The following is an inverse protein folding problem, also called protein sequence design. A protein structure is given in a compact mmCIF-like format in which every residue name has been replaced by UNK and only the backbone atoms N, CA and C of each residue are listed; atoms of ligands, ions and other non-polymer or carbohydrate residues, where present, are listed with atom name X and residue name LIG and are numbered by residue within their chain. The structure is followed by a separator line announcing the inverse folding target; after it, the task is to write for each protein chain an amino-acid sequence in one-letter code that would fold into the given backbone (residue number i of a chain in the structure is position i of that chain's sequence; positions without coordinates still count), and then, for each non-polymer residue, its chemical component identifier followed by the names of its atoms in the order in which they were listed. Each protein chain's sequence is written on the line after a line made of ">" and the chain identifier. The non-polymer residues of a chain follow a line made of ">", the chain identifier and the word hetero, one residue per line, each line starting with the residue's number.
data_IF_214429290336
#
_entry.id   IF_214429290336
#
_cell.length_a   1.000
_cell.length_b   1.000
_cell.length_c   1.000
_cell.angle_alpha   90.00
_cell.angle_beta   90.00
_cell.angle_gamma   90.00
#
_symmetry.space_group_name_H-M   'P 1'
#
loop_
_entity.id
_entity.type
_entity.pdbx_description
1 polymer ?
#
# COMPACT_ATOMS: atom_id res chain seq x y z
N UNK A 1 20.17 -26.89 6.87
CA UNK A 1 19.89 -27.65 7.84
C UNK A 1 19.02 -28.82 6.95
N UNK A 2 19.18 -29.89 7.80
CA UNK A 2 18.21 -31.10 7.23
C UNK A 2 16.92 -30.69 7.58
N UNK A 3 16.36 -31.25 6.16
CA UNK A 3 14.24 -31.67 6.27
C UNK A 3 14.23 -32.52 6.42
N UNK A 4 12.82 -31.88 7.99
CA UNK A 4 12.26 -32.92 8.65
C UNK A 4 11.01 -32.54 7.95
N UNK A 5 10.33 -33.99 7.87
CA UNK A 5 8.82 -33.93 7.60
C UNK A 5 7.85 -33.97 8.22
N UNK A 6 6.83 -32.54 8.91
CA UNK A 6 6.51 -32.12 10.13
C UNK A 6 4.96 -32.31 9.14
N UNK A 7 3.99 -33.23 9.97
CA UNK A 7 2.82 -32.96 9.96
C UNK A 7 1.78 -31.74 10.44
N UNK A 8 1.24 -31.00 9.78
CA UNK A 8 -0.02 -30.20 10.85
C UNK A 8 -1.54 -30.34 10.39
N UNK A 9 -1.79 -30.29 11.69
CA UNK A 9 -3.44 -30.89 11.70
C UNK A 9 -4.23 -29.46 12.18
N UNK A 10 -5.37 -29.62 11.51
CA UNK A 10 -6.40 -28.41 11.66
C UNK A 10 -5.93 -27.28 10.75
N UNK A 11 -5.40 -27.37 9.70
CA UNK A 11 -5.41 -26.29 8.57
C UNK A 11 -6.46 -26.38 7.93
N UNK A 12 -6.74 -25.16 7.41
CA UNK A 12 -7.97 -24.61 6.15
C UNK A 12 -7.70 -25.43 5.23
N UNK A 13 -8.69 -26.25 4.61
CA UNK A 13 -8.87 -26.85 3.16
C UNK A 13 -8.91 -25.91 1.95
N UNK A 14 -9.30 -24.98 2.63
CA UNK A 14 -8.92 -23.74 1.23
C UNK A 14 -8.44 -23.00 0.98
N UNK A 15 -7.59 -22.50 2.18
CA UNK A 15 -6.05 -22.26 2.81
C UNK A 15 -5.57 -22.89 1.78
N UNK A 16 -5.29 -24.12 2.33
CA UNK A 16 -4.00 -25.59 1.65
C UNK A 16 -4.20 -25.23 0.29
N UNK A 17 -5.26 -25.08 -0.29
CA UNK A 17 -5.72 -25.13 -1.48
C UNK A 17 -4.68 -24.21 -2.85
N UNK A 18 -4.69 -23.16 -1.78
CA UNK A 18 -4.36 -21.75 -2.52
C UNK A 18 -2.95 -21.59 -2.18
N UNK A 19 -2.35 -22.46 -1.55
CA UNK A 19 -0.94 -22.10 -1.01
C UNK A 19 -0.13 -23.45 -2.18
N UNK A 20 -1.04 -24.63 -2.52
CA UNK A 20 -0.89 -25.74 -3.28
C UNK A 20 -1.23 -25.26 -4.57
N UNK A 21 -1.48 -24.33 -5.08
CA UNK A 21 -1.76 -23.83 -6.51
C UNK A 21 -0.80 -23.11 -7.17
N UNK A 22 -0.24 -21.79 -5.48
CA UNK A 22 0.46 -21.51 -5.82
C UNK A 22 2.52 -21.88 -5.89
N UNK A 23 2.06 -22.78 -5.03
CA UNK A 23 3.70 -23.34 -5.15
C UNK A 23 3.26 -24.63 -6.33
N UNK A 24 2.61 -24.31 -6.77
CA UNK A 24 2.54 -25.66 -8.88
C UNK A 24 2.56 -24.12 -9.60
N UNK A 25 2.27 -23.25 -9.56
CA UNK A 25 2.16 -22.27 -10.25
C UNK A 25 3.77 -21.76 -10.64
N UNK A 26 4.94 -21.64 -9.21
CA UNK A 26 6.35 -21.36 -9.15
C UNK A 26 7.42 -22.25 -9.11
N UNK A 27 6.62 -23.56 -9.64
CA UNK A 27 7.33 -24.73 -9.79
C UNK A 27 8.03 -25.24 -8.60
N UNK A 28 7.37 -24.21 -7.15
CA UNK A 28 8.03 -25.00 -5.77
C UNK A 28 7.63 -26.34 -5.13
N UNK A 29 8.18 -26.76 -4.05
CA UNK A 29 7.41 -27.21 -2.68
C UNK A 29 6.83 -26.21 -2.19
N UNK A 30 5.53 -26.90 -1.65
CA UNK A 30 4.83 -26.10 -0.72
C UNK A 30 5.30 -26.34 0.57
N UNK A 31 6.04 -26.94 1.10
CA UNK A 31 7.29 -26.48 2.02
C UNK A 31 8.10 -25.37 2.17
N UNK A 32 8.10 -25.30 0.71
CA UNK A 32 9.23 -24.33 0.16
C UNK A 32 8.78 -22.67 -0.05
N UNK A 33 7.34 -22.71 0.15
CA UNK A 33 6.33 -21.60 0.16
C UNK A 33 5.93 -21.30 1.34
N UNK A 34 5.58 -22.55 2.41
CA UNK A 34 5.25 -22.55 3.85
C UNK A 34 6.45 -22.02 4.56
N UNK A 35 7.53 -22.13 4.41
CA UNK A 35 8.66 -21.52 5.11
C UNK A 35 8.98 -20.70 4.79
N UNK A 36 8.64 -19.81 3.70
CA UNK A 36 9.02 -18.65 3.23
C UNK A 36 8.05 -17.56 3.93
N UNK A 37 6.71 -18.04 4.10
CA UNK A 37 6.27 -17.63 4.86
C UNK A 37 6.16 -17.65 6.87
N UNK A 38 6.59 -18.34 7.06
CA UNK A 38 6.87 -18.64 8.77
C UNK A 38 7.99 -17.72 8.84
N UNK A 39 8.84 -17.35 8.11
CA UNK A 39 10.50 -16.95 7.99
C UNK A 39 9.37 -15.29 8.21
N UNK A 40 9.01 -15.06 6.85
CA UNK A 40 8.34 -13.76 6.77
C UNK A 40 7.25 -13.25 8.62
N UNK A 41 7.10 -14.35 8.51
CA UNK A 41 5.87 -13.79 9.91
C UNK A 41 6.71 -13.88 11.02
N UNK A 42 7.94 -14.62 10.93
CA UNK A 42 8.84 -14.60 12.86
C UNK A 42 9.84 -13.30 12.76
N UNK A 43 10.07 -13.02 11.02
CA UNK A 43 10.90 -11.74 10.96
C UNK A 43 10.28 -10.52 11.22
N UNK A 44 9.00 -10.39 10.82
CA UNK A 44 8.06 -9.24 11.27
C UNK A 44 7.69 -9.29 12.90
N UNK A 45 7.41 -10.49 13.56
CA UNK A 45 7.02 -10.87 14.97
C UNK A 45 9.10 -9.89 16.00
N UNK A 46 10.15 -10.51 15.74
CA UNK A 46 11.40 -10.26 16.13
C UNK A 46 12.07 -9.26 15.94
N UNK A 47 11.50 -7.73 15.07
CA UNK A 47 12.73 -7.17 15.01
C UNK A 47 12.17 -5.49 14.64
N UNK A 48 11.61 -5.13 16.18
CA UNK A 48 11.62 -3.63 16.18
C UNK A 48 13.85 -3.68 16.51
N UNK A 49 13.81 -3.17 14.80
CA UNK A 49 15.03 -2.35 14.98
C UNK A 49 14.65 -1.96 13.20
N UNK A 50 14.57 -0.56 13.42
CA UNK A 50 15.00 0.76 12.14
C UNK A 50 16.27 0.67 12.21
N UNK A 51 16.40 0.07 10.63
CA UNK A 51 17.76 0.17 10.19
C UNK A 51 17.40 0.25 8.56
N UNK A 52 17.92 1.41 7.94
CA UNK A 52 17.46 2.22 6.64
C UNK A 52 18.05 1.27 5.43
N UNK A 53 16.93 1.42 3.90
CA UNK A 53 17.19 0.97 3.23
C UNK A 53 17.39 -0.65 3.30
N UNK A 54 16.39 -0.74 2.50
CA UNK A 54 16.29 -2.43 1.87
C UNK A 54 14.65 -2.33 1.24
N UNK A 55 15.06 -1.94 -0.39
CA UNK A 55 13.65 -2.27 -0.74
C UNK A 55 12.94 -3.31 -0.50
N UNK A 56 11.72 -4.02 -0.06
CA UNK A 56 10.79 -4.69 -0.10
C UNK A 56 10.44 -4.86 -1.07
N UNK A 57 10.80 -4.84 -2.58
CA UNK A 57 9.74 -5.68 -3.74
C UNK A 57 9.18 -7.23 -3.43
N UNK A 58 8.48 -6.82 -2.82
CA UNK A 58 6.74 -7.87 -3.15
C UNK A 58 6.09 -6.73 -2.00
N UNK A 59 5.99 -6.47 -1.30
CA UNK A 59 5.04 -5.31 -0.46
C UNK A 59 4.17 -4.49 -1.47
N UNK A 60 2.43 -5.09 -1.01
CA UNK A 60 1.36 -4.82 -1.70
C UNK A 60 1.53 -3.04 -1.35
N UNK A 61 1.74 -2.24 -2.38
CA UNK A 61 1.54 -0.09 -2.02
C UNK A 61 0.67 -0.27 -1.35
N UNK A 62 0.72 0.64 0.04
CA UNK A 62 -0.35 0.93 0.87
C UNK A 62 -1.63 1.87 -0.12
N UNK A 63 -3.07 1.55 -0.49
CA UNK A 63 -4.16 2.44 -0.92
C UNK A 63 -4.82 2.94 -0.02
N UNK A 64 -4.35 4.21 0.58
CA UNK A 64 -5.87 5.06 0.77
C UNK A 64 -6.87 4.95 -0.03
N UNK A 65 -8.05 4.50 -0.13
CA UNK A 65 -9.53 4.34 -1.19
C UNK A 65 -10.21 5.25 -0.54
N UNK A 66 -10.87 5.36 -1.07
CA UNK A 66 -12.11 6.57 -0.93
C UNK A 66 -13.30 6.37 -1.80
N UNK A 67 -14.05 5.48 -0.87
CA UNK A 67 -15.51 4.84 -1.82
C UNK A 67 -16.39 6.50 -2.33
N UNK A 68 -17.87 5.86 -2.82
CA UNK A 68 -18.19 6.96 -3.74
C UNK A 68 -19.04 8.32 -2.94
N UNK A 69 -19.57 8.14 -1.10
CA UNK A 69 -19.61 8.93 -0.48
C UNK A 69 -19.12 9.28 0.55
N UNK A 70 -17.34 8.95 0.34
CA UNK A 70 -16.35 9.42 1.09
C UNK A 70 -15.57 10.38 1.19
N UNK A 71 -15.40 10.78 2.07
CA UNK A 71 -15.04 12.10 1.98
C UNK A 71 -13.66 12.53 2.74
N UNK A 72 -12.56 12.49 2.22
CA UNK A 72 -11.37 13.10 2.81
C UNK A 72 -10.62 14.68 3.13
N UNK A 73 -10.08 15.03 3.95
CA UNK A 73 -9.16 16.15 4.56
C UNK A 73 -8.16 15.82 3.88
N UNK A 74 -6.63 15.95 3.56
CA UNK A 74 -5.44 15.36 3.96
C UNK A 74 -4.82 17.00 4.25
N UNK A 75 -4.29 16.82 5.36
CA UNK A 75 -3.48 18.13 5.90
C UNK A 75 -1.49 17.60 5.24
N UNK A 76 -0.92 18.20 5.32
CA UNK A 76 0.86 18.24 4.83
C UNK A 76 1.45 17.09 6.49
N UNK A 77 0.49 17.07 7.41
CA UNK A 77 1.28 16.24 8.73
C UNK A 77 0.70 14.72 8.81
N UNK A 78 -0.68 14.84 8.33
CA UNK A 78 -1.66 13.51 7.70
C UNK A 78 -0.74 12.26 6.86
N UNK A 79 -0.37 13.28 5.80
CA UNK A 79 0.20 12.38 4.63
C UNK A 79 1.72 12.53 5.35
N UNK A 80 2.24 13.16 5.61
CA UNK A 80 3.65 12.08 6.36
C UNK A 80 3.32 11.50 7.69
N UNK A 81 2.91 11.02 8.61
CA UNK A 81 2.08 10.69 9.12
C UNK A 81 1.59 8.88 8.66
N UNK A 82 1.06 9.01 7.86
CA UNK A 82 0.66 7.96 7.01
C UNK A 82 1.73 7.37 6.26
N UNK A 83 2.35 8.17 5.54
CA UNK A 83 4.13 7.55 5.12
C UNK A 83 5.15 7.14 6.14
N UNK A 84 4.95 7.76 6.97
CA UNK A 84 5.98 7.60 8.26
C UNK A 84 5.34 5.77 8.77
N UNK A 85 4.18 5.65 8.87
CA UNK A 85 3.51 4.28 8.99
C UNK A 85 4.01 3.36 8.05
N UNK A 86 3.14 3.85 6.92
CA UNK A 86 3.06 3.07 6.03
C UNK A 86 3.99 3.09 4.49
N UNK A 87 4.53 3.81 4.53
CA UNK A 87 5.99 3.97 3.62
C UNK A 87 5.20 4.77 2.61
N UNK A 88 5.93 5.21 1.28
CA UNK A 88 5.21 5.66 0.22
C UNK A 88 4.05 4.72 -0.35
N UNK A 89 2.81 5.84 -0.27
CA UNK A 89 1.46 5.04 -1.16
C UNK A 89 0.85 5.64 -2.33
N UNK A 90 -0.15 4.86 -2.44
CA UNK A 90 -1.20 5.46 -3.31
C UNK A 90 -2.03 5.55 -2.95
N UNK A 91 -3.29 6.87 -3.86
CA UNK A 91 -4.33 7.14 -3.48
C UNK A 91 -5.36 6.65 -4.74
N UNK A 92 -6.30 6.46 -3.92
CA UNK A 92 -7.90 5.93 -5.12
C UNK A 92 -8.87 6.27 -4.69
N UNK A 93 -9.37 7.58 -5.71
CA UNK A 93 -10.34 8.16 -4.78
C UNK A 93 -12.03 8.17 -6.67
N UNK A 94 -12.55 7.72 -5.33
CA UNK A 94 -14.54 7.57 -5.94
C UNK A 94 -15.31 8.68 -5.54
N UNK A 95 -14.81 9.27 -4.55
CA UNK A 95 -15.94 10.46 -3.77
C UNK A 95 -15.06 11.90 -3.68
N UNK A 96 -15.21 12.74 -2.89
CA UNK A 96 -14.39 13.61 -2.60
C UNK A 96 -13.11 13.87 -1.90
N UNK A 97 -12.18 14.14 -2.14
CA UNK A 97 -10.54 14.62 -1.53
C UNK A 97 -10.26 15.82 -1.89
N UNK A 98 -9.84 16.08 -0.78
CA UNK A 98 -9.14 17.75 -0.29
C UNK A 98 -8.17 18.01 -0.01
N UNK A 99 -6.84 18.34 -0.50
CA UNK A 99 -5.64 18.37 0.55
C UNK A 99 -5.73 20.15 0.23
N UNK A 100 -5.41 20.12 1.74
CA UNK A 100 -4.90 21.37 2.63
C UNK A 100 -4.18 22.42 1.90
N UNK A 101 -4.32 23.59 2.44
CA UNK A 101 -3.62 24.63 1.98
C UNK A 101 -1.72 24.21 2.05
N UNK A 102 -1.49 23.61 3.25
CA UNK A 102 -0.11 23.30 4.11
C UNK A 102 0.15 22.17 2.91
N UNK A 103 -0.30 21.60 2.26
CA UNK A 103 0.18 20.45 1.33
C UNK A 103 1.05 21.22 0.25
N UNK A 104 1.67 20.98 0.21
CA UNK A 104 3.26 21.30 -0.60
C UNK A 104 4.21 19.98 -1.59
N UNK A 105 5.04 20.81 -2.42
CA UNK A 105 5.81 19.29 -3.42
C UNK A 105 6.35 18.47 -2.60
N UNK A 106 6.74 18.40 -1.47
CA UNK A 106 7.74 17.77 -0.46
C UNK A 106 6.49 16.38 0.19
N UNK A 107 5.22 17.29 0.16
CA UNK A 107 4.30 15.96 0.70
C UNK A 107 3.94 15.24 -0.03
N UNK A 108 3.22 16.14 -1.09
CA UNK A 108 3.03 15.52 -2.56
C UNK A 108 3.87 14.12 -3.00
N UNK A 109 5.29 14.30 -2.59
CA UNK A 109 6.41 13.04 -2.50
C UNK A 109 6.00 12.36 -2.46
N UNK A 110 5.88 11.74 -1.42
CA UNK A 110 5.48 10.36 -0.41
C UNK A 110 4.29 10.31 -1.07
N UNK A 111 3.64 10.56 -2.05
CA UNK A 111 2.51 10.03 -2.51
C UNK A 111 2.65 9.76 -4.08
N UNK A 112 2.64 7.94 -4.04
CA UNK A 112 3.39 7.52 -5.12
C UNK A 112 2.88 7.74 -6.43
N UNK A 113 1.51 7.53 -6.62
CA UNK A 113 0.34 7.64 -7.55
C UNK A 113 -1.24 8.13 -6.92
N UNK A 114 -2.20 9.06 -7.79
CA UNK A 114 -3.28 9.41 -7.67
C UNK A 114 -4.25 8.77 -8.68
N UNK A 115 -5.18 8.15 -8.45
CA UNK A 115 -5.53 8.01 -9.33
C UNK A 115 -7.40 8.54 -8.50
N UNK A 116 -7.99 9.02 -9.64
CA UNK A 116 -9.09 9.78 -8.99
C UNK A 116 -10.35 9.39 -10.40
N UNK A 117 -11.07 8.04 -10.49
CA UNK A 117 -12.18 7.47 -11.19
C UNK A 117 -13.60 7.87 -10.96
N UNK A 118 -13.46 9.01 -10.02
CA UNK A 118 -14.86 9.45 -10.08
C UNK A 118 -14.90 11.04 -8.94
N UNK A 119 -15.81 11.39 -8.79
CA UNK A 119 -15.89 12.28 -7.81
C UNK A 119 -15.15 14.37 -8.27
N UNK A 120 -14.93 14.45 -6.73
CA UNK A 120 -14.10 15.72 -6.95
C UNK A 120 -12.68 16.08 -6.40
N UNK A 121 -12.07 16.46 -6.68
CA UNK A 121 -10.52 16.47 -5.94
C UNK A 121 -10.31 18.08 -5.79
N UNK A 122 -10.11 18.85 -4.49
CA UNK A 122 -9.96 19.94 -4.57
C UNK A 122 -7.95 19.99 -4.55
N UNK A 123 -6.96 20.95 -4.89
CA UNK A 123 -5.85 20.53 -4.56
C UNK A 123 -5.57 22.37 -4.55
N UNK A 124 -4.31 22.94 -3.49
CA UNK A 124 -4.28 23.89 -3.45
C UNK A 124 -3.18 24.54 -4.46
N UNK A 125 -3.30 25.86 -4.81
CA UNK A 125 -2.11 26.52 -6.24
C UNK A 125 -0.72 25.99 -5.84
N UNK A 126 -0.12 26.01 -4.63
CA UNK A 126 0.75 25.77 -4.22
C UNK A 126 1.53 23.86 -4.91
N UNK A 127 0.32 23.30 -5.00
CA UNK A 127 0.65 21.94 -5.19
C UNK A 127 0.25 21.32 -6.41
N UNK A 128 -1.03 22.60 -7.00
CA UNK A 128 -1.67 21.94 -8.32
C UNK A 128 -0.51 21.27 -9.55
N UNK A 129 0.79 21.83 -9.85
CA UNK A 129 1.19 21.59 -10.71
C UNK A 129 1.54 20.14 -10.32
N UNK A 130 2.34 19.84 -9.46
CA UNK A 130 3.01 18.84 -8.88
C UNK A 130 1.65 17.85 -8.94
N UNK A 131 0.38 18.02 -8.76
CA UNK A 131 -0.46 16.75 -8.41
C UNK A 131 -0.63 16.67 -10.25
N UNK A 132 -1.11 17.66 -10.99
CA UNK A 132 -1.22 17.60 -12.68
C UNK A 132 -0.10 16.34 -13.07
N UNK A 133 0.88 16.07 -12.46
CA UNK A 133 2.21 15.46 -12.90
C UNK A 133 1.84 13.84 -12.63
N UNK A 134 0.92 13.48 -11.16
CA UNK A 134 0.89 12.66 -10.71
C UNK A 134 -0.37 11.63 -10.57
N UNK A 135 -1.40 12.40 -11.08
CA UNK A 135 -2.57 11.92 -10.95
C UNK A 135 -3.25 11.56 -12.46
N UNK A 136 -3.58 10.45 -12.49
CA UNK A 136 -4.68 9.99 -13.52
C UNK A 136 -6.05 10.02 -12.63
N UNK A 137 -7.08 11.51 -14.13
CA UNK A 137 -8.00 11.62 -13.12
C UNK A 137 -9.07 11.63 -14.60
N UNK A 138 -10.35 11.26 -13.73
CA UNK A 138 -11.30 10.71 -14.66
C UNK A 138 -12.96 11.70 -13.88
N UNK A 139 -12.75 12.21 -13.11
CA UNK A 139 -13.40 12.93 -12.39
C UNK A 139 -13.15 14.52 -12.26
N UNK A 140 -13.32 15.35 -11.29
CA UNK A 140 -12.94 16.91 -11.21
C UNK A 140 -12.07 17.18 -10.61
N UNK A 141 -10.97 17.97 -11.01
CA UNK A 141 -10.01 18.53 -10.49
C UNK A 141 -10.31 20.23 -10.38
N UNK A 142 -10.81 20.78 -8.88
CA UNK A 142 -10.76 22.07 -8.72
C UNK A 142 -9.18 23.04 -7.94
N UNK A 143 -8.45 23.60 -8.51
CA UNK A 143 -7.76 24.35 -8.08
C UNK A 143 -8.27 25.54 -7.22
N UNK A 144 -7.63 25.95 -6.08
CA UNK A 144 -7.97 26.82 -4.82
C UNK A 144 -6.64 27.34 -4.30
#
# INVERSE_FOLDING_TARGET
>A
MPRKTVAIRGLNTELYTEVFSMAKKDGKNVADVVNNALEQYLNNYGTEAVTAGQTLSNSAEFILAIDDDGEISLSKDDIKEIAMEMGPFAIESNGSLVFEKDVDKNALAQITRIQVKSGTVKVPRTAYAQFLIKCKIQGKLDKY
#
